data_IF_922383882704
#
_entry.id   IF_922383882704
#
_cell.length_a   1.000
_cell.length_b   1.000
_cell.length_c   1.000
_cell.angle_alpha   90.00
_cell.angle_beta   90.00
_cell.angle_gamma   90.00
#
_symmetry.space_group_name_H-M   'P 1'
#
loop_
_entity.id
_entity.type
_entity.pdbx_description
1 polymer ?
#
# COMPACT_ATOMS: atom_id res chain seq x y z
N UNK A 1 26.22 -9.61 7.56
CA UNK A 1 25.26 -9.10 6.18
C UNK A 1 25.38 -10.20 5.37
N UNK A 2 23.62 -9.98 5.18
CA UNK A 2 23.34 -10.64 3.81
C UNK A 2 23.24 -10.87 2.72
N UNK A 3 24.05 -11.16 2.03
CA UNK A 3 23.93 -10.66 0.35
C UNK A 3 22.31 -10.90 -0.35
N UNK A 4 22.41 -10.03 -1.06
CA UNK A 4 20.69 -10.41 -1.54
C UNK A 4 20.77 -10.93 -2.87
N UNK A 5 22.36 -11.37 -3.41
CA UNK A 5 22.48 -12.61 -4.15
C UNK A 5 21.92 -13.92 -4.39
N UNK A 6 21.19 -14.54 -3.05
CA UNK A 6 20.96 -15.40 -2.80
C UNK A 6 19.93 -16.62 -3.76
N UNK A 7 18.81 -15.38 -4.18
CA UNK A 7 18.03 -16.03 -5.59
C UNK A 7 18.74 -16.65 -6.81
N UNK A 8 19.03 -17.41 -6.92
CA UNK A 8 18.65 -18.16 -8.69
C UNK A 8 18.17 -17.68 -9.43
N UNK A 9 17.88 -16.44 -10.05
CA UNK A 9 16.61 -15.98 -10.67
C UNK A 9 17.56 -15.55 -12.22
N UNK A 10 17.17 -16.61 -12.82
CA UNK A 10 17.57 -16.31 -14.60
C UNK A 10 17.36 -15.57 -15.10
N UNK A 11 16.65 -14.65 -14.71
CA UNK A 11 15.63 -13.26 -15.44
C UNK A 11 16.46 -12.12 -15.30
N UNK A 12 16.43 -11.41 -16.64
CA UNK A 12 17.82 -10.46 -16.37
C UNK A 12 16.58 -9.06 -17.00
N UNK A 13 15.12 -8.97 -16.11
CA UNK A 13 14.33 -7.84 -16.50
C UNK A 13 14.06 -7.22 -15.32
N UNK A 14 13.72 -5.85 -15.11
CA UNK A 14 13.32 -5.75 -13.83
C UNK A 14 11.87 -5.73 -13.28
N UNK A 15 12.03 -6.55 -11.97
CA UNK A 15 10.85 -6.70 -11.75
C UNK A 15 10.21 -6.72 -9.99
N UNK A 16 9.58 -6.33 -9.91
CA UNK A 16 8.73 -6.60 -8.10
C UNK A 16 8.88 -7.73 -7.58
N UNK A 17 9.09 -7.72 -6.14
CA UNK A 17 9.16 -8.54 -5.99
C UNK A 17 8.52 -8.28 -4.25
N UNK A 18 7.19 -9.08 -3.85
CA UNK A 18 6.93 -8.73 -2.61
C UNK A 18 7.75 -9.65 -1.66
N UNK A 19 8.49 -8.78 -0.52
CA UNK A 19 9.42 -9.26 0.42
C UNK A 19 8.10 -9.86 1.62
N UNK A 20 7.97 -8.73 2.10
CA UNK A 20 6.86 -8.85 3.21
C UNK A 20 5.21 -8.76 2.75
N UNK A 21 4.71 -10.01 2.39
CA UNK A 21 3.06 -10.00 2.45
C UNK A 21 2.48 -8.96 3.63
N UNK A 22 1.37 -8.45 3.17
CA UNK A 22 0.23 -7.78 4.10
C UNK A 22 -0.51 -8.98 5.05
N UNK A 23 -0.91 -8.47 6.46
CA UNK A 23 -0.90 -9.77 7.02
C UNK A 23 -2.67 -9.84 6.58
N UNK A 24 -3.10 -11.24 6.20
CA UNK A 24 -4.24 -12.01 5.62
C UNK A 24 -5.46 -11.61 6.03
N UNK A 25 -5.57 -11.06 7.29
CA UNK A 25 -7.34 -10.26 7.92
C UNK A 25 -6.79 -8.85 8.72
N UNK A 26 -7.58 -8.01 8.06
CA UNK A 26 -7.46 -6.40 8.79
C UNK A 26 -8.75 -6.27 8.44
N UNK A 27 -8.85 -5.38 9.89
CA UNK A 27 -10.58 -4.54 10.01
C UNK A 27 -10.29 -3.18 9.11
N UNK A 28 -10.85 -2.75 8.08
CA UNK A 28 -11.04 -1.55 7.65
C UNK A 28 -11.84 -0.83 8.27
N UNK A 29 -11.27 0.53 8.23
CA UNK A 29 -11.41 1.75 9.27
C UNK A 29 -12.70 2.57 8.77
N UNK A 30 -14.08 3.13 9.33
CA UNK A 30 -14.25 4.34 8.77
C UNK A 30 -13.27 5.13 8.84
N UNK A 31 -13.86 6.14 7.91
CA UNK A 31 -12.82 7.61 7.73
C UNK A 31 -12.66 8.45 8.87
N UNK A 32 -14.09 8.30 10.20
CA UNK A 32 -13.97 8.80 11.13
C UNK A 32 -13.25 8.28 11.98
N UNK A 33 -12.23 6.52 12.58
CA UNK A 33 -12.08 6.34 12.91
C UNK A 33 -10.32 6.35 12.51
N UNK A 34 -9.91 6.65 11.22
CA UNK A 34 -8.74 6.58 10.86
C UNK A 34 -7.70 7.31 11.81
N UNK A 35 -8.19 9.05 12.74
CA UNK A 35 -7.38 9.31 13.52
C UNK A 35 -7.09 8.57 14.69
N UNK A 36 -7.74 7.37 14.92
CA UNK A 36 -7.46 6.16 15.78
C UNK A 36 -5.84 6.02 15.96
N UNK A 37 -4.66 6.41 16.59
CA UNK A 37 -3.54 5.95 16.82
C UNK A 37 -3.60 4.43 16.89
N UNK A 38 -2.72 3.50 16.41
CA UNK A 38 -2.61 2.46 16.70
C UNK A 38 -3.32 0.92 15.59
N UNK A 39 -3.99 1.39 14.71
CA UNK A 39 -4.99 0.34 13.43
C UNK A 39 -3.77 0.64 12.02
N UNK A 40 -2.93 -0.12 12.18
CA UNK A 40 -2.26 -0.02 10.62
C UNK A 40 -2.08 -1.28 10.44
N UNK A 41 -2.07 -1.36 8.88
CA UNK A 41 -1.79 -2.51 8.28
C UNK A 41 -0.59 -2.87 8.55
N UNK A 42 0.01 -3.84 9.03
CA UNK A 42 1.63 -4.90 9.03
C UNK A 42 1.62 -5.67 8.31
N UNK A 43 2.40 -6.46 7.59
CA UNK A 43 3.35 -6.99 7.02
C UNK A 43 2.51 -8.69 8.21
N UNK A 44 2.52 -9.81 7.56
CA UNK A 44 2.69 -10.82 8.38
C UNK A 44 3.89 -11.43 8.52
N UNK A 45 3.29 -11.99 10.07
CA UNK A 45 2.43 -11.98 10.69
C UNK A 45 2.32 -11.08 11.91
N UNK A 46 1.63 -10.49 11.90
CA UNK A 46 0.88 -8.81 12.12
C UNK A 46 1.61 -8.41 13.65
N UNK A 47 1.66 -9.80 14.47
CA UNK A 47 2.58 -9.55 15.71
C UNK A 47 3.43 -8.94 16.02
N UNK A 48 4.59 -9.34 14.93
CA UNK A 48 5.88 -8.67 14.54
C UNK A 48 5.87 -7.06 14.72
N UNK A 49 4.53 -6.66 14.43
CA UNK A 49 4.51 -4.94 13.83
C UNK A 49 5.25 -4.47 12.69
N UNK A 50 5.67 -5.83 11.65
CA UNK A 50 6.39 -5.06 10.48
C UNK A 50 5.95 -4.61 9.35
N UNK A 51 6.59 -3.96 8.67
CA UNK A 51 6.23 -2.87 7.60
C UNK A 51 6.11 -3.66 6.53
N UNK A 52 4.94 -3.98 5.04
CA UNK A 52 5.05 -4.73 4.20
C UNK A 52 6.56 -3.71 3.24
N UNK A 53 6.84 -4.72 2.52
CA UNK A 53 7.64 -4.44 2.08
C UNK A 53 8.31 -5.17 0.46
N UNK A 54 8.47 -4.43 -0.44
CA UNK A 54 8.80 -5.20 -1.72
C UNK A 54 10.02 -4.69 -2.18
N UNK A 55 10.27 -5.28 -3.12
CA UNK A 55 11.64 -5.05 -3.74
C UNK A 55 11.85 -4.81 -5.27
N UNK A 56 12.53 -4.46 -5.51
CA UNK A 56 12.77 -3.76 -7.14
C UNK A 56 14.40 -4.82 -7.46
N UNK A 57 14.35 -6.30 -8.54
CA UNK A 57 15.31 -6.26 -8.71
C UNK A 57 15.69 -6.00 -9.98
N UNK A 58 16.90 -5.97 -10.14
CA UNK A 58 17.50 -5.67 -11.98
C UNK A 58 17.11 -4.43 -12.53
N UNK A 59 16.66 -3.48 -11.44
CA UNK A 59 17.18 -2.01 -12.24
C UNK A 59 18.01 -1.48 -12.23
N UNK A 60 18.30 -0.71 -13.63
CA UNK A 60 19.62 -0.69 -13.89
C UNK A 60 19.29 0.92 -14.61
N UNK A 61 18.69 1.67 -14.55
CA UNK A 61 18.13 2.73 -14.95
C UNK A 61 18.95 3.89 -13.54
N UNK A 62 18.84 4.61 -14.43
CA UNK A 62 19.62 5.95 -13.71
C UNK A 62 18.46 7.07 -13.15
N UNK A 63 17.16 6.72 -13.26
CA UNK A 63 16.01 7.38 -12.94
C UNK A 63 15.17 7.18 -11.66
N UNK A 64 15.14 8.20 -10.82
CA UNK A 64 14.23 7.68 -9.91
C UNK A 64 13.24 6.80 -10.15
N UNK A 65 13.30 6.22 -9.04
CA UNK A 65 12.06 5.00 -9.00
C UNK A 65 10.41 5.49 -8.05
N UNK A 66 9.49 5.79 -8.54
CA UNK A 66 8.30 5.58 -7.51
C UNK A 66 7.65 4.33 -7.53
N UNK A 67 7.52 3.79 -6.11
CA UNK A 67 6.60 2.45 -6.07
C UNK A 67 5.11 2.52 -5.32
N UNK A 68 4.37 2.75 -6.10
CA UNK A 68 3.16 2.42 -5.31
C UNK A 68 2.27 1.57 -4.84
N UNK A 69 1.04 1.77 -4.18
CA UNK A 69 0.23 0.42 -3.86
C UNK A 69 -1.38 0.91 -4.02
N UNK A 70 -1.77 0.44 -4.39
CA UNK A 70 -3.75 0.56 -4.79
C UNK A 70 -4.53 -0.75 -4.29
N UNK A 71 -5.34 -0.57 -3.62
CA UNK A 71 -6.79 -1.12 -3.36
C UNK A 71 -7.32 -2.12 -4.80
N UNK A 72 -7.22 -3.16 -5.26
CA UNK A 72 -8.09 -3.86 -5.81
C UNK A 72 -8.64 -4.43 -5.62
N UNK A 73 -10.09 -5.04 -6.91
CA UNK A 73 -10.94 -6.23 -6.34
C UNK A 73 -10.28 -7.71 -6.48
N UNK A 74 -10.66 -8.59 -5.75
CA UNK A 74 -10.37 -10.27 -5.99
C UNK A 74 -10.64 -10.69 -6.75
N UNK A 75 -11.49 -10.06 -7.74
CA UNK A 75 -12.15 -10.39 -9.44
C UNK A 75 -10.97 -11.04 -10.09
N UNK A 76 -10.92 -12.35 -10.52
CA UNK A 76 -10.15 -12.21 -12.18
C UNK A 76 -9.47 -10.68 -12.92
N UNK A 77 -10.65 -10.09 -12.92
CA UNK A 77 -10.06 -8.55 -13.90
C UNK A 77 -9.19 -7.81 -12.78
N UNK A 78 -9.25 -8.00 -11.68
CA UNK A 78 -8.31 -7.15 -10.84
C UNK A 78 -8.77 -5.43 -10.91
N UNK A 79 -10.29 -5.04 -10.58
CA UNK A 79 -10.32 -3.82 -10.85
C UNK A 79 -9.82 -2.89 -9.66
N UNK A 80 -9.81 -1.42 -9.65
CA UNK A 80 -9.59 -0.60 -8.83
C UNK A 80 -10.79 -1.16 -7.99
N UNK A 81 -10.26 -0.70 -6.52
CA UNK A 81 -11.44 -1.20 -5.25
C UNK A 81 -11.76 0.18 -5.03
N UNK A 82 -13.21 0.45 -4.54
CA UNK A 82 -14.00 1.25 -4.26
C UNK A 82 -13.44 2.28 -2.56
N UNK A 83 -12.99 1.15 -2.20
CA UNK A 83 -11.90 1.59 -0.71
C UNK A 83 -10.54 2.24 -0.71
N UNK A 84 -10.47 3.01 0.22
CA UNK A 84 -9.66 3.75 0.00
C UNK A 84 -7.95 3.51 0.70
N UNK A 85 -7.30 3.94 0.49
CA UNK A 85 -5.51 3.97 1.52
C UNK A 85 -5.31 5.09 2.30
N UNK A 86 -5.36 5.03 3.78
CA UNK A 86 -4.81 6.30 4.28
C UNK A 86 -3.78 5.85 4.24
N UNK A 87 -2.62 6.99 4.91
CA UNK A 87 -1.14 6.62 5.42
C UNK A 87 -1.00 7.81 6.82
N UNK A 88 -0.45 7.27 7.31
CA UNK A 88 -0.27 8.48 8.69
C UNK A 88 1.05 9.36 8.43
N UNK A 89 1.43 10.59 7.83
CA UNK A 89 2.60 11.11 7.85
C UNK A 89 2.81 12.15 8.82
N UNK A 90 3.53 12.21 9.80
CA UNK A 90 4.26 12.69 10.59
C UNK A 90 2.34 12.83 11.83
N UNK A 91 1.96 14.31 11.75
CA UNK A 91 0.62 14.34 12.45
C UNK A 91 -0.32 14.06 11.48
N UNK A 92 -0.18 14.46 10.51
CA UNK A 92 -1.52 14.22 9.38
C UNK A 92 -1.46 13.01 8.72
N UNK A 93 -2.76 12.54 7.59
CA UNK A 93 -3.36 11.42 8.20
C UNK A 93 -4.29 12.18 6.00
N UNK A 94 -2.93 11.17 4.92
CA UNK A 94 -3.54 11.04 3.78
C UNK A 94 -4.31 10.19 3.37
N UNK A 95 -5.85 10.29 2.94
CA UNK A 95 -6.23 9.30 2.19
C UNK A 95 -6.61 9.31 0.13
N UNK A 96 -6.41 8.22 -0.09
CA UNK A 96 -6.03 8.72 -1.66
C UNK A 96 -6.11 7.13 -1.96
N UNK A 97 -6.30 6.93 -3.30
CA UNK A 97 -6.71 5.34 -3.90
C UNK A 97 -5.32 4.60 -4.00
N UNK A 98 -4.45 5.75 -4.13
CA UNK A 98 -3.41 5.00 -3.80
C UNK A 98 -1.94 5.63 -3.24
N UNK A 99 -1.13 4.80 -2.48
CA UNK A 99 -0.11 5.42 -1.42
C UNK A 99 1.22 5.32 -2.15
N UNK A 100 2.45 6.16 -2.11
CA UNK A 100 3.74 6.00 -2.36
C UNK A 100 4.10 4.94 -1.13
N UNK A 101 5.29 4.38 -1.59
CA UNK A 101 6.42 3.57 -0.96
C UNK A 101 7.68 4.75 -0.34
N UNK A 102 8.09 4.73 1.05
CA UNK A 102 9.33 5.10 1.01
C UNK A 102 10.29 4.28 0.61
N UNK A 103 10.70 4.39 -0.40
CA UNK A 103 12.18 3.54 -1.69
C UNK A 103 13.51 4.33 -0.79
N UNK A 104 13.88 3.18 -0.50
CA UNK A 104 15.45 2.87 -0.13
C UNK A 104 16.65 2.09 -0.99
N UNK A 105 17.09 2.80 -1.59
CA UNK A 105 18.30 2.26 -2.23
C UNK A 105 19.14 1.84 -1.64
N UNK A 106 19.68 0.67 -1.62
CA UNK A 106 20.59 0.09 -0.78
C UNK A 106 21.51 -1.58 -1.81
N UNK A 107 22.82 -0.77 -2.16
CA UNK A 107 23.11 -1.43 -3.26
C UNK A 107 22.55 -1.27 -4.74
N UNK A 108 22.40 -2.51 -5.26
CA UNK A 108 21.95 -2.55 -6.55
C UNK A 108 20.40 -2.84 -6.67
N UNK A 109 20.06 -2.88 -5.45
CA UNK A 109 18.52 -2.99 -4.84
C UNK A 109 17.97 -2.11 -4.10
N UNK A 110 16.59 -1.59 -5.26
CA UNK A 110 15.82 -0.54 -4.36
C UNK A 110 14.45 -1.36 -4.08
N UNK A 111 14.25 -1.20 -2.24
CA UNK A 111 13.38 -1.78 -1.41
C UNK A 111 12.58 -0.87 -1.41
N UNK A 112 10.76 -0.84 -1.41
CA UNK A 112 10.05 0.08 -1.09
C UNK A 112 9.22 -0.64 0.51
N UNK A 113 9.30 0.34 1.21
CA UNK A 113 8.45 0.33 2.34
C UNK A 113 7.31 1.02 2.83
N UNK A 114 5.99 0.40 3.64
CA UNK A 114 4.74 1.19 3.38
C UNK A 114 4.36 1.60 4.87
N UNK A 115 5.10 1.96 5.10
CA UNK A 115 4.65 2.32 6.68
C UNK A 115 3.16 2.67 6.93
N UNK A 116 2.71 2.60 8.16
CA UNK A 116 1.26 3.19 8.61
C UNK A 116 0.48 3.44 7.49
N UNK A 117 0.35 2.07 6.69
CA UNK A 117 -1.06 2.42 5.80
C UNK A 117 -2.25 1.79 6.71
N UNK A 118 -3.23 2.36 6.59
CA UNK A 118 -4.92 1.94 6.88
C UNK A 118 -5.37 1.88 5.51
N UNK A 119 -6.45 0.79 5.52
CA UNK A 119 -7.34 0.52 5.02
C UNK A 119 -9.14 1.44 4.90
N UNK A 120 -9.51 2.34 4.46
CA UNK A 120 -10.52 3.00 4.72
C UNK A 120 -11.60 2.32 4.11
N UNK A 121 -12.84 2.38 4.51
CA UNK A 121 -14.26 2.13 4.14
C UNK A 121 -14.45 3.17 3.54
N UNK A 122 -14.52 3.57 2.13
CA UNK A 122 -15.40 4.74 1.56
C UNK A 122 -16.94 4.04 1.62
N UNK A 123 -17.89 4.72 2.41
CA UNK A 123 -19.40 4.69 2.29
C UNK A 123 -19.78 4.45 0.68
N UNK A 124 -20.22 3.17 -0.16
CA UNK A 124 -21.00 3.64 -1.27
C UNK A 124 -22.04 4.70 -0.84
N UNK A 125 -22.12 5.71 -1.79
CA UNK A 125 -23.63 6.51 -1.81
C UNK A 125 -24.64 5.72 -1.91
N UNK A 126 -25.65 5.62 -0.98
CA UNK A 126 -27.04 5.30 -1.49
C UNK A 126 -27.43 5.85 -2.70
N UNK A 127 -28.32 5.24 -3.66
CA UNK A 127 -29.13 5.94 -4.53
C UNK A 127 -29.61 7.04 -3.99
N UNK A 128 -29.97 7.08 -2.83
CA UNK A 128 -31.44 8.24 -2.39
C UNK A 128 -30.43 9.55 -1.45
N UNK A 129 -29.23 9.26 -1.86
CA UNK A 129 -28.49 10.81 -1.09
C UNK A 129 -28.58 11.32 -2.55
N UNK A 130 -28.93 11.36 -3.73
CA UNK A 130 -28.88 12.64 -4.34
C UNK A 130 -29.61 13.70 -3.89
N UNK A 131 -28.62 14.50 -3.71
CA UNK A 131 -29.30 15.96 -2.83
C UNK A 131 -30.26 16.57 -3.95
N UNK A 132 -31.68 16.59 -3.43
CA UNK A 132 -32.84 17.70 -4.49
C UNK A 132 -31.88 19.00 -3.83
N UNK A 133 -31.31 19.47 -5.30
CA UNK A 133 -30.64 20.49 -5.29
C UNK A 133 -32.32 21.46 -5.40
N UNK A 134 -32.87 21.81 -4.21
CA UNK A 134 -33.38 23.30 -4.23
C UNK A 134 -33.20 24.53 -4.93
N UNK A 135 -33.35 24.40 -6.45
CA UNK A 135 -32.82 25.78 -6.49
C UNK A 135 -34.26 26.70 -5.88
N UNK A 136 -33.96 28.14 -5.70
CA UNK A 136 -34.39 28.54 -4.86
C UNK A 136 -34.72 30.22 -5.81
#
# INVERSE_FOLDING_TARGET
MTSCYNDCDSFVEARLKILQEPQPIYSFLYESEVRKDHVYLYADPAADKKWIRVQLKHWEGEEEVSVRCSLVSDSLERKPHFHRLAKKIGSQIQINEYQEGEVLKLNDCLIAKFPKLSIVRTKIPNNGDREMIKVS
#
